data_IF_442952503733
#
_entry.id   IF_442952503733
#
_cell.length_a   1.000
_cell.length_b   1.000
_cell.length_c   1.000
_cell.angle_alpha   90.00
_cell.angle_beta   90.00
_cell.angle_gamma   90.00
#
_symmetry.space_group_name_H-M   'P 1'
#
loop_
_entity.id
_entity.type
_entity.pdbx_description
1 polymer ?
#
# COMPACT_ATOMS: atom_id res chain seq x y z
N UNK A 1 58.85 9.41 -34.60
CA UNK A 1 57.54 9.53 -35.10
C UNK A 1 56.67 8.09 -34.42
N UNK A 2 56.12 8.10 -33.61
CA UNK A 2 55.66 7.05 -33.29
C UNK A 2 53.94 7.51 -33.20
N UNK A 3 52.96 6.47 -33.70
CA UNK A 3 51.90 6.80 -33.72
C UNK A 3 51.26 5.78 -32.69
N UNK A 4 50.53 6.35 -31.76
CA UNK A 4 49.64 5.71 -30.79
C UNK A 4 48.16 5.78 -31.31
N UNK A 5 48.14 4.73 -32.09
CA UNK A 5 46.26 3.79 -32.20
C UNK A 5 45.49 3.78 -31.06
N UNK A 6 44.46 4.67 -30.54
CA UNK A 6 43.73 4.58 -29.57
C UNK A 6 42.70 3.65 -30.05
N UNK A 7 42.52 2.70 -29.37
CA UNK A 7 41.23 1.75 -30.38
C UNK A 7 40.12 1.75 -29.43
N UNK A 8 39.03 2.57 -29.48
CA UNK A 8 37.86 2.49 -29.25
C UNK A 8 37.10 1.65 -29.29
N UNK A 9 36.86 1.21 -28.13
CA UNK A 9 35.70 -0.24 -27.93
C UNK A 9 34.56 0.30 -27.55
N UNK A 10 33.87 0.61 -28.85
CA UNK A 10 32.16 0.43 -28.40
C UNK A 10 31.47 -0.57 -28.08
N UNK A 11 31.16 -0.68 -26.11
CA UNK A 11 30.39 -1.66 -26.22
C UNK A 11 28.85 -1.39 -26.23
N UNK A 12 28.39 -2.47 -26.88
CA UNK A 12 27.11 -2.51 -27.35
C UNK A 12 26.33 -2.78 -26.69
N UNK A 13 25.74 -2.25 -25.62
CA UNK A 13 24.33 -2.76 -24.40
C UNK A 13 23.64 -2.85 -25.43
N UNK A 14 23.36 -4.23 -25.38
CA UNK A 14 21.86 -4.64 -26.28
C UNK A 14 20.95 -4.63 -25.40
N UNK A 15 20.57 -3.82 -25.28
CA UNK A 15 18.75 -3.45 -24.74
C UNK A 15 18.12 -4.68 -25.12
N UNK A 16 17.98 -5.93 -24.41
CA UNK A 16 16.82 -6.74 -24.18
C UNK A 16 15.64 -5.99 -23.88
N UNK A 17 14.45 -5.95 -25.09
CA UNK A 17 13.11 -5.42 -24.84
C UNK A 17 12.75 -6.94 -24.16
N UNK A 18 12.16 -7.31 -22.83
CA UNK A 18 11.89 -8.12 -22.17
C UNK A 18 9.92 -7.43 -22.86
N UNK A 19 9.95 -8.46 -24.03
CA UNK A 19 8.50 -8.48 -24.55
C UNK A 19 7.79 -9.35 -23.40
N UNK A 20 7.00 -8.95 -22.58
CA UNK A 20 6.39 -9.89 -21.38
C UNK A 20 5.58 -10.40 -22.88
N UNK A 21 5.44 -11.40 -22.91
CA UNK A 21 4.49 -12.47 -23.61
C UNK A 21 3.40 -12.64 -22.72
N UNK A 22 2.28 -11.52 -22.87
CA UNK A 22 0.67 -11.87 -22.13
C UNK A 22 0.53 -13.70 -22.65
N UNK A 23 0.46 -14.30 -21.51
CA UNK A 23 -0.37 -15.55 -21.46
C UNK A 23 -1.44 -15.03 -21.52
N UNK A 24 -2.57 -14.81 -22.38
CA UNK A 24 -3.55 -14.67 -22.69
C UNK A 24 -4.26 -16.01 -21.89
N UNK A 25 -4.34 -15.39 -20.42
CA UNK A 25 -4.74 -16.71 -19.51
C UNK A 25 -6.71 -16.26 -19.42
N UNK A 26 -7.26 -16.81 -19.96
CA UNK A 26 -8.81 -16.29 -19.69
C UNK A 26 -8.85 -15.50 -18.27
N UNK A 27 -9.46 -14.64 -18.28
CA UNK A 27 -9.22 -13.35 -16.95
C UNK A 27 -10.50 -14.17 -16.34
N UNK A 28 -10.55 -15.27 -15.23
CA UNK A 28 -11.83 -15.94 -14.57
C UNK A 28 -12.42 -14.70 -13.47
N UNK A 29 -11.88 -13.95 -13.58
CA UNK A 29 -12.37 -12.58 -12.70
C UNK A 29 -13.09 -11.55 -13.08
N UNK A 30 -13.00 -11.19 -14.93
CA UNK A 30 -13.55 -9.97 -15.21
C UNK A 30 -14.41 -8.63 -14.81
N UNK A 31 -15.30 -9.29 -13.73
CA UNK A 31 -16.32 -8.11 -12.91
C UNK A 31 -15.91 -8.53 -11.60
N UNK A 32 -14.79 -8.82 -11.16
CA UNK A 32 -13.77 -8.48 -9.79
C UNK A 32 -13.46 -6.89 -9.46
N UNK A 33 -13.58 -6.09 -9.97
CA UNK A 33 -13.79 -4.37 -9.77
C UNK A 33 -13.30 -3.74 -11.14
N UNK A 34 -13.44 -2.56 -11.03
CA UNK A 34 -13.33 -1.51 -12.69
C UNK A 34 -11.79 -1.86 -12.62
N UNK A 35 -10.79 -2.53 -11.57
CA UNK A 35 -9.31 -2.55 -12.03
C UNK A 35 -9.16 -3.90 -10.57
N UNK A 36 -8.08 -4.39 -11.56
CA UNK A 36 -7.13 -5.46 -10.59
C UNK A 36 -6.08 -6.37 -10.65
N UNK A 37 -4.92 -6.70 -10.16
CA UNK A 37 -4.02 -7.31 -10.56
C UNK A 37 -3.76 -8.22 -9.04
N UNK A 38 -3.48 -9.42 -9.63
CA UNK A 38 -3.28 -10.21 -8.98
C UNK A 38 -1.60 -10.77 -9.23
N UNK A 39 -1.16 -11.15 -8.03
CA UNK A 39 -0.10 -11.95 -8.38
C UNK A 39 0.77 -13.23 -7.49
N UNK A 40 1.28 -13.94 -7.91
CA UNK A 40 1.82 -15.15 -7.13
C UNK A 40 3.39 -15.08 -7.14
N UNK A 41 4.05 -15.36 -5.91
CA UNK A 41 5.35 -14.94 -5.93
C UNK A 41 6.06 -14.12 -6.55
N UNK A 42 5.46 -12.49 -6.91
CA UNK A 42 5.90 -11.82 -7.72
C UNK A 42 5.78 -11.72 -9.15
N UNK A 43 4.65 -12.83 -9.33
CA UNK A 43 4.71 -12.44 -11.11
C UNK A 43 3.18 -12.69 -11.14
N UNK A 44 2.45 -11.91 -12.18
CA UNK A 44 0.79 -11.57 -12.37
C UNK A 44 0.54 -12.93 -13.01
N UNK A 45 -0.36 -13.51 -12.19
CA UNK A 45 -1.06 -14.16 -12.45
C UNK A 45 -2.51 -14.05 -13.50
N UNK A 46 -3.27 -13.10 -12.55
CA UNK A 46 -4.54 -12.58 -13.60
C UNK A 46 -4.67 -10.90 -13.08
N UNK A 47 -5.06 -9.93 -13.91
CA UNK A 47 -5.30 -8.99 -13.79
C UNK A 47 -6.62 -8.21 -15.06
N UNK A 48 -7.02 -7.20 -14.53
CA UNK A 48 -8.27 -6.46 -15.61
C UNK A 48 -7.65 -5.10 -15.14
N UNK A 49 -7.32 -4.31 -16.58
CA UNK A 49 -7.31 -3.00 -16.49
C UNK A 49 -6.17 -2.47 -15.32
N UNK A 50 -5.15 -3.17 -14.99
CA UNK A 50 -4.39 -2.99 -14.10
C UNK A 50 -3.56 -1.32 -14.32
N UNK A 51 -3.77 -0.63 -15.50
CA UNK A 51 -2.73 0.62 -15.46
C UNK A 51 -3.88 1.67 -15.39
N UNK A 52 -5.59 1.20 -15.51
CA UNK A 52 -6.51 2.29 -15.46
C UNK A 52 -6.51 3.10 -13.82
N UNK A 53 -6.11 4.46 -14.21
CA UNK A 53 -5.61 5.33 -12.84
C UNK A 53 -7.65 5.30 -12.26
N UNK A 54 -7.43 5.24 -10.86
CA UNK A 54 -8.60 5.11 -10.10
C UNK A 54 -8.27 5.84 -9.00
N UNK A 55 -9.19 6.54 -8.30
CA UNK A 55 -9.29 6.94 -6.78
C UNK A 55 -9.12 5.76 -5.52
N UNK A 56 -8.29 5.76 -5.20
CA UNK A 56 -7.65 4.65 -4.13
C UNK A 56 -8.22 4.63 -2.68
N UNK A 57 -8.91 5.74 -2.07
CA UNK A 57 -9.53 6.13 -1.05
C UNK A 57 -7.86 5.84 -0.12
N UNK A 58 -8.28 5.09 1.12
CA UNK A 58 -7.37 4.99 1.98
C UNK A 58 -6.37 4.09 1.63
N UNK A 59 -6.05 3.26 0.56
CA UNK A 59 -4.69 2.74 0.01
C UNK A 59 -3.84 3.72 -0.40
N UNK A 60 -4.28 5.14 -0.28
CA UNK A 60 -2.66 5.66 0.10
C UNK A 60 -1.84 5.38 0.92
N UNK A 61 -2.46 5.31 2.19
CA UNK A 61 -1.70 5.38 3.22
C UNK A 61 -0.46 4.10 3.60
N UNK A 62 -0.88 3.55 2.50
CA UNK A 62 0.75 2.73 2.20
C UNK A 62 1.74 3.95 2.11
N UNK A 63 1.81 4.36 0.56
CA UNK A 63 2.63 5.55 0.65
C UNK A 63 2.93 6.85 1.64
N UNK A 64 1.85 6.84 2.82
CA UNK A 64 1.88 7.21 4.00
C UNK A 64 3.33 6.81 4.74
N UNK A 65 2.84 5.61 5.10
CA UNK A 65 3.48 4.65 6.15
C UNK A 65 5.12 4.29 5.40
N UNK A 66 5.07 4.74 4.32
CA UNK A 66 6.81 4.55 3.48
C UNK A 66 7.71 5.76 4.07
N UNK A 67 6.82 6.63 3.39
CA UNK A 67 7.84 8.05 3.80
C UNK A 67 7.82 8.36 5.08
N UNK A 68 6.85 8.31 6.23
CA UNK A 68 7.05 8.21 7.48
C UNK A 68 8.24 7.42 8.04
N UNK A 69 8.46 6.54 7.96
CA UNK A 69 9.21 5.31 8.15
C UNK A 69 10.96 5.68 7.34
N UNK A 70 10.77 6.37 6.14
CA UNK A 70 12.16 6.71 5.96
C UNK A 70 12.46 7.81 6.32
N UNK A 71 11.90 8.53 7.19
CA UNK A 71 11.92 10.12 7.78
C UNK A 71 11.79 10.55 9.15
N UNK A 72 11.56 9.18 10.00
CA UNK A 72 11.24 9.28 11.47
C UNK A 72 12.15 8.20 11.98
N UNK A 73 11.92 7.93 13.28
CA UNK A 73 12.30 6.79 14.13
C UNK A 73 10.95 6.26 14.83
N UNK A 74 10.70 5.00 15.36
CA UNK A 74 9.49 4.47 15.77
C UNK A 74 9.13 5.34 16.87
N UNK A 75 10.07 5.38 18.05
CA UNK A 75 10.09 6.27 19.43
C UNK A 75 9.89 7.78 19.20
N UNK A 76 10.21 8.20 17.98
CA UNK A 76 10.00 9.97 17.69
C UNK A 76 8.72 10.17 18.38
N UNK A 77 8.76 11.50 19.26
CA UNK A 77 7.04 11.85 19.49
C UNK A 77 6.98 12.77 18.61
N UNK A 78 5.29 12.30 18.32
CA UNK A 78 4.48 13.29 17.86
C UNK A 78 3.60 13.99 18.50
N UNK A 79 3.76 15.55 18.04
CA UNK A 79 2.51 16.53 19.34
C UNK A 79 1.25 16.68 18.47
N UNK A 80 0.02 16.58 18.44
CA UNK A 80 -1.03 16.21 17.90
C UNK A 80 -1.19 17.70 17.00
N UNK A 81 -1.19 18.04 16.00
CA UNK A 81 -1.80 19.40 15.66
C UNK A 81 -3.23 20.10 15.59
N UNK A 82 -3.08 21.16 15.14
CA UNK A 82 -4.45 21.58 15.53
C UNK A 82 -5.43 21.14 13.55
N UNK A 83 -4.30 21.07 13.11
CA UNK A 83 -5.41 20.30 11.58
C UNK A 83 -5.22 19.02 11.65
N UNK A 84 -4.66 18.29 11.89
CA UNK A 84 -4.90 16.74 12.75
C UNK A 84 -6.60 16.44 13.19
N UNK A 85 -6.66 17.43 14.19
CA UNK A 85 -7.89 17.46 14.50
C UNK A 85 -8.95 17.85 13.94
N UNK A 86 -9.17 18.53 12.88
CA UNK A 86 -9.96 18.61 11.87
C UNK A 86 -10.12 17.73 10.78
N UNK A 87 -9.46 16.86 10.95
CA UNK A 87 -9.88 15.49 10.06
C UNK A 87 -11.06 14.98 10.13
N UNK A 88 -11.55 14.49 8.89
CA UNK A 88 -12.68 13.66 9.06
C UNK A 88 -12.42 12.33 8.44
N UNK A 89 -13.99 11.84 8.23
CA UNK A 89 -14.44 10.04 8.33
C UNK A 89 -13.59 9.50 9.13
N UNK A 90 -12.32 8.41 9.18
CA UNK A 90 -12.63 7.32 10.35
C UNK A 90 -11.54 8.36 11.18
N UNK A 91 -11.60 8.15 12.21
CA UNK A 91 -10.40 9.02 13.07
C UNK A 91 -9.73 8.07 14.37
N UNK A 92 -9.31 8.32 15.45
CA UNK A 92 -9.18 8.13 17.09
C UNK A 92 -9.90 8.89 17.57
N UNK A 93 -10.22 10.67 17.25
CA UNK A 93 -10.56 11.71 17.82
C UNK A 93 -9.23 12.37 18.74
N UNK A 94 -8.19 11.75 18.32
CA UNK A 94 -6.98 12.56 19.33
C UNK A 94 -7.05 14.34 19.31
N UNK A 95 -6.62 14.77 20.58
CA UNK A 95 -6.61 16.22 20.43
C UNK A 95 -5.40 16.97 20.88
N UNK A 96 -5.62 18.21 20.31
CA UNK A 96 -4.90 18.97 19.63
C UNK A 96 -3.34 19.11 20.68
N UNK A 97 -2.12 19.18 20.67
CA UNK A 97 -1.51 19.06 22.04
C UNK A 97 -1.37 17.37 22.51
N UNK A 98 -1.91 16.53 22.33
CA UNK A 98 -1.67 15.14 23.07
C UNK A 98 -0.21 14.82 21.90
N UNK A 99 0.56 13.68 22.65
CA UNK A 99 1.67 13.50 22.22
C UNK A 99 1.52 11.94 22.12
N UNK A 100 1.80 11.63 21.20
CA UNK A 100 2.45 9.68 20.87
C UNK A 100 3.15 9.45 19.79
N UNK A 101 3.73 8.20 20.04
CA UNK A 101 4.89 7.92 19.27
C UNK A 101 4.73 7.62 17.87
N UNK A 102 5.49 7.71 17.12
CA UNK A 102 5.16 7.32 15.82
C UNK A 102 4.37 6.24 15.63
N UNK A 103 5.33 4.88 16.17
CA UNK A 103 4.84 3.51 15.88
C UNK A 103 3.63 3.61 15.99
N UNK A 104 2.82 4.04 17.41
CA UNK A 104 1.24 4.33 17.21
C UNK A 104 0.60 5.01 16.16
N UNK A 105 0.82 5.98 15.70
CA UNK A 105 0.23 6.94 14.85
C UNK A 105 0.43 6.14 13.59
N UNK A 106 1.39 5.08 13.53
CA UNK A 106 1.40 4.33 11.92
C UNK A 106 0.30 3.42 12.01
N UNK A 107 0.52 2.44 13.56
CA UNK A 107 -0.25 1.26 13.88
C UNK A 107 -1.86 1.99 13.81
N UNK A 108 -2.42 2.92 13.92
CA UNK A 108 -3.74 3.70 14.64
C UNK A 108 -3.72 4.53 12.71
N UNK A 109 -2.93 4.35 12.03
CA UNK A 109 -3.31 4.80 10.35
C UNK A 109 -3.38 3.14 9.35
N UNK A 110 -2.81 2.43 9.74
CA UNK A 110 -2.62 1.04 9.42
C UNK A 110 -3.69 -0.08 9.30
N UNK A 111 -3.37 -0.06 10.49
CA UNK A 111 -4.38 -0.93 11.04
C UNK A 111 -6.20 -0.09 11.30
N UNK A 112 -6.30 0.81 11.89
CA UNK A 112 -7.57 1.48 12.56
C UNK A 112 -8.16 2.24 10.99
N UNK A 113 -7.15 2.60 9.92
CA UNK A 113 -7.34 3.69 8.91
C UNK A 113 -7.96 4.75 9.29
N UNK A 114 -6.95 5.72 10.58
CA UNK A 114 -7.12 6.83 11.15
C UNK A 114 -6.80 8.08 10.40
N UNK A 115 -7.65 8.81 9.84
CA UNK A 115 -7.28 9.74 9.27
C UNK A 115 -6.26 11.02 10.38
N UNK A 116 -6.81 11.37 11.20
CA UNK A 116 -6.30 12.13 12.06
C UNK A 116 -4.77 11.64 12.81
N UNK A 117 -4.57 10.61 12.37
CA UNK A 117 -3.14 10.07 12.79
C UNK A 117 -2.14 10.05 11.48
N UNK A 118 -2.97 10.11 10.39
CA UNK A 118 -1.90 10.08 9.15
C UNK A 118 -2.02 12.14 8.93
N UNK A 119 -2.67 13.29 9.31
CA UNK A 119 -2.18 14.47 9.05
C UNK A 119 -1.43 14.60 10.12
N UNK A 120 -1.52 14.12 11.82
CA UNK A 120 -0.78 13.93 12.12
C UNK A 120 0.98 13.76 12.08
N UNK A 121 1.41 12.14 11.48
CA UNK A 121 2.28 12.50 11.32
C UNK A 121 2.70 13.13 10.07
N UNK A 122 1.81 13.73 8.76
CA UNK A 122 1.99 14.56 7.55
C UNK A 122 2.95 15.58 8.11
N UNK A 123 2.03 16.34 9.10
CA UNK A 123 2.47 17.46 9.51
C UNK A 123 3.35 17.59 10.72
N UNK A 124 4.11 16.07 11.17
CA UNK A 124 5.31 16.23 11.72
C UNK A 124 6.25 15.81 10.55
N UNK A 125 6.37 15.25 9.72
CA UNK A 125 7.65 14.85 8.79
C UNK A 125 7.75 16.11 7.66
N UNK A 126 6.47 16.44 6.91
CA UNK A 126 6.43 17.66 6.01
C UNK A 126 6.35 19.03 6.56
N UNK A 127 6.62 19.00 7.73
CA UNK A 127 6.09 20.40 8.47
C UNK A 127 4.50 20.66 8.51
N UNK A 128 3.53 20.47 6.90
CA UNK A 128 2.57 20.45 6.93
C UNK A 128 2.02 19.39 6.14
N UNK A 129 0.60 19.33 5.65
CA UNK A 129 0.32 17.96 4.52
C UNK A 129 0.76 18.42 3.24
N UNK A 130 0.76 19.83 3.04
CA UNK A 130 1.46 20.41 1.35
C UNK A 130 2.96 19.61 1.14
N UNK A 131 3.97 19.97 2.37
CA UNK A 131 5.06 19.55 2.12
C UNK A 131 4.90 17.80 2.26
N UNK A 132 4.32 17.38 3.02
CA UNK A 132 4.60 15.79 3.25
C UNK A 132 3.90 14.99 1.62
N UNK A 133 2.68 16.07 0.67
CA UNK A 133 2.43 15.56 -0.10
C UNK A 133 3.43 15.50 -1.24
N UNK A 134 4.16 16.94 -0.94
CA UNK A 134 5.63 16.45 -2.22
C UNK A 134 6.63 15.43 -2.05
N UNK A 135 6.73 15.31 -0.85
CA UNK A 135 7.55 13.97 -0.61
C UNK A 135 7.12 13.01 -0.66
N UNK A 136 5.42 12.42 -0.81
CA UNK A 136 4.88 11.58 -1.30
C UNK A 136 4.84 11.18 -2.91
N UNK A 137 5.03 12.72 -3.66
CA UNK A 137 5.02 12.25 -5.12
C UNK A 137 6.36 12.57 -5.33
N UNK A 138 7.59 13.07 -4.75
CA UNK A 138 8.88 12.95 -5.27
C UNK A 138 9.37 11.32 -5.05
N UNK A 139 8.73 10.98 -4.19
CA UNK A 139 8.63 9.26 -3.97
C UNK A 139 8.01 8.24 -4.71
N UNK A 140 6.81 8.77 -5.58
CA UNK A 140 6.02 8.35 -6.34
C UNK A 140 7.42 8.11 -7.78
N UNK A 141 7.84 9.22 -8.38
CA UNK A 141 8.42 9.16 -9.05
C UNK A 141 9.61 8.11 -8.74
N UNK A 142 10.48 8.64 -8.08
CA UNK A 142 12.00 7.49 -8.07
C UNK A 142 11.72 6.32 -7.75
N UNK A 143 10.47 5.67 -7.26
CA UNK A 143 10.01 3.97 -7.20
C UNK A 143 9.41 3.77 -8.72
N UNK A 144 9.24 4.81 -9.58
CA UNK A 144 8.48 4.57 -11.44
C UNK A 144 7.30 4.27 -11.35
N UNK A 145 6.35 4.94 -9.97
CA UNK A 145 4.83 5.18 -10.25
C UNK A 145 4.17 5.74 -10.99
N UNK A 146 4.67 5.78 -12.37
CA UNK A 146 4.54 6.53 -13.54
C UNK A 146 2.64 7.12 -13.27
N UNK A 147 1.66 5.94 -13.17
CA UNK A 147 0.75 6.58 -13.08
C UNK A 147 -0.39 6.73 -11.92
N UNK A 148 0.58 6.83 -10.97
CA UNK A 148 0.08 7.70 -9.63
C UNK A 148 0.73 9.16 -9.06
N UNK A 149 -0.60 9.71 -8.29
CA UNK A 149 -0.64 11.02 -8.08
C UNK A 149 -1.25 11.10 -6.82
N UNK A 150 -0.37 11.91 -5.84
CA UNK A 150 -0.99 11.90 -4.54
C UNK A 150 -1.39 13.62 -3.95
N UNK A 151 -2.37 13.41 -3.51
CA UNK A 151 -2.96 15.14 -3.01
C UNK A 151 -3.27 15.34 -1.54
N UNK A 152 -2.99 14.54 -1.12
CA UNK A 152 -3.09 14.50 0.70
C UNK A 152 -2.62 12.79 1.09
N UNK A 153 -2.55 13.32 2.67
CA UNK A 153 -2.25 11.58 2.94
C UNK A 153 -2.72 10.79 3.85
N UNK A 154 -3.85 10.53 3.41
CA UNK A 154 -5.43 9.91 4.14
C UNK A 154 -6.11 9.43 2.72
N UNK A 155 -6.38 9.76 1.56
CA UNK A 155 -6.69 8.89 0.31
C UNK A 155 -7.87 9.94 0.84
N UNK A 156 -8.47 10.90 1.09
CA UNK A 156 -9.80 11.95 0.65
C UNK A 156 -9.78 12.08 -0.82
N UNK A 157 -10.87 12.26 -1.22
CA UNK A 157 -11.15 12.29 -3.03
C UNK A 157 -10.82 13.77 -3.00
N UNK A 158 -9.75 13.46 -4.26
CA UNK A 158 -9.66 14.93 -5.28
C UNK A 158 -9.51 14.54 -6.73
N UNK A 159 -9.94 14.95 -7.37
CA UNK A 159 -9.22 14.39 -9.35
C UNK A 159 -8.14 14.53 -9.68
N UNK A 160 -6.96 14.80 -9.03
CA UNK A 160 -5.71 14.56 -9.03
C UNK A 160 -5.33 13.72 -8.01
N UNK A 161 -6.06 12.72 -7.65
CA UNK A 161 -5.87 11.53 -6.39
C UNK A 161 -6.01 10.88 -7.09
N UNK A 162 -5.10 10.12 -7.69
CA UNK A 162 -4.98 8.49 -8.38
C UNK A 162 -4.32 7.96 -8.31
N UNK A 163 -4.17 6.24 -8.47
CA UNK A 163 -3.29 5.06 -8.63
C UNK A 163 -3.58 4.52 -9.71
N UNK A 164 -2.82 2.96 -9.39
CA UNK A 164 -3.62 2.09 -10.94
C UNK A 164 -2.89 0.95 -9.83
N UNK A 165 -3.97 -0.48 -10.26
CA UNK A 165 -3.61 -1.41 -9.29
C UNK A 165 -1.86 -2.28 -9.71
N UNK A 166 -1.17 -1.85 -10.41
CA UNK A 166 0.35 -2.13 -10.90
C UNK A 166 0.92 -0.91 -10.18
N UNK A 167 0.52 -0.05 -9.95
CA UNK A 167 1.43 0.96 -9.27
C UNK A 167 1.30 0.64 -7.95
N UNK A 168 0.38 0.45 -7.29
CA UNK A 168 -0.35 -0.23 -6.31
C UNK A 168 0.59 -1.16 -5.19
N UNK A 169 0.56 -2.56 -6.35
CA UNK A 169 1.30 -3.14 -6.21
C UNK A 169 3.13 -3.45 -6.03
N UNK A 170 3.94 -2.37 -7.02
CA UNK A 170 5.01 -2.45 -6.26
C UNK A 170 5.13 -1.37 -5.59
N UNK A 171 4.45 -0.55 -4.89
CA UNK A 171 4.24 -0.36 -3.92
C UNK A 171 4.18 -0.61 -2.62
N UNK A 172 3.18 -1.57 -2.89
CA UNK A 172 2.78 -2.81 -1.78
C UNK A 172 3.97 -3.41 -1.55
N UNK A 173 5.05 -3.89 -1.85
CA UNK A 173 5.68 -5.24 -2.37
C UNK A 173 7.09 -4.36 -1.86
N UNK A 174 7.37 -2.83 -1.95
CA UNK A 174 8.02 -2.27 -1.39
C UNK A 174 8.05 -2.24 -0.26
N UNK A 175 7.09 -1.81 0.77
CA UNK A 175 6.61 -1.58 2.48
C UNK A 175 6.75 -2.57 2.85
N UNK A 176 6.46 -4.22 2.20
CA UNK A 176 6.39 -5.16 2.74
C UNK A 176 7.51 -5.58 3.35
N UNK A 177 8.74 -4.79 2.73
CA UNK A 177 10.33 -5.36 2.67
C UNK A 177 10.56 -5.20 3.92
N UNK A 178 9.76 -3.93 4.47
CA UNK A 178 10.17 -3.65 5.96
C UNK A 178 9.08 -4.79 7.13
N UNK A 179 9.94 -4.95 8.26
CA UNK A 179 9.12 -5.91 8.89
C UNK A 179 8.41 -5.61 10.22
N UNK A 180 8.75 -3.94 10.44
CA UNK A 180 7.77 -3.15 11.29
C UNK A 180 6.26 -3.03 10.70
N UNK A 181 6.21 -2.67 9.23
CA UNK A 181 4.61 -2.64 8.44
C UNK A 181 4.16 -4.50 8.87
N UNK A 182 4.89 -4.64 8.16
CA UNK A 182 4.35 -6.59 7.66
C UNK A 182 3.88 -7.03 9.24
N UNK A 183 4.54 -6.96 9.61
CA UNK A 183 4.03 -6.97 11.75
C UNK A 183 2.67 -6.60 11.60
N UNK A 184 2.75 -4.82 11.64
CA UNK A 184 1.87 -3.79 12.00
C UNK A 184 0.29 -4.18 11.38
N UNK A 185 0.58 -4.54 9.93
CA UNK A 185 -0.70 -4.85 9.24
C UNK A 185 -1.84 -5.99 9.35
N UNK A 186 -0.59 -6.84 9.88
CA UNK A 186 -1.14 -8.89 10.33
C UNK A 186 -1.94 -8.63 11.75
N UNK A 187 -1.61 -7.11 12.43
CA UNK A 187 -2.65 -7.22 13.83
C UNK A 187 -4.18 -7.29 13.28
N UNK A 188 -4.43 -8.17 13.88
CA UNK A 188 -6.01 -8.12 14.07
C UNK A 188 -6.51 -7.03 14.92
N UNK A 189 -5.73 -6.79 16.63
CA UNK A 189 -6.64 -5.70 17.14
C UNK A 189 -5.34 -5.36 18.38
N UNK A 190 -5.17 -4.17 17.82
CA UNK A 190 -4.20 -3.87 19.83
C UNK A 190 -4.65 -2.09 20.59
N UNK A 191 -4.26 -1.98 21.76
CA UNK A 191 -4.12 -0.57 22.07
C UNK A 191 -2.69 0.08 22.05
N UNK A 192 -3.19 1.02 21.81
CA UNK A 192 -2.17 2.00 21.67
C UNK A 192 -2.18 3.08 22.78
N UNK A 193 -1.52 4.09 23.18
CA UNK A 193 -1.83 5.35 24.05
C UNK A 193 -0.79 6.28 23.93
N UNK A 194 -1.55 7.46 25.04
CA UNK A 194 -0.59 8.81 24.45
C UNK A 194 0.80 8.62 25.81
N UNK A 195 1.29 9.40 25.22
CA UNK A 195 2.78 9.55 26.13
C UNK A 195 2.51 9.31 27.55
N UNK A 196 1.65 10.33 28.17
CA UNK A 196 1.56 10.31 29.42
C UNK A 196 0.52 8.92 30.34
N UNK A 197 0.24 8.67 29.18
CA UNK A 197 -0.77 7.23 29.82
C UNK A 197 -2.30 7.28 29.77
N UNK A 198 -2.84 8.66 29.71
CA UNK A 198 -3.75 9.33 30.15
C UNK A 198 -5.09 8.54 29.40
N UNK A 199 -4.79 8.55 27.76
CA UNK A 199 -5.60 8.28 26.92
C UNK A 199 -5.31 6.77 26.38
N UNK A 200 -6.32 5.96 25.45
CA UNK A 200 -5.96 4.61 25.53
C UNK A 200 -6.65 4.70 24.32
N UNK A 201 -6.37 4.11 23.55
CA UNK A 201 -7.33 3.61 22.06
C UNK A 201 -6.89 2.32 21.89
N UNK A 202 -8.40 1.78 21.38
CA UNK A 202 -8.62 0.26 20.73
C UNK A 202 -8.40 0.38 19.76
N UNK A 203 -7.47 -0.25 18.67
CA UNK A 203 -7.16 -0.27 17.09
C UNK A 203 -8.20 -2.04 16.78
N UNK A 204 -9.13 -1.59 15.68
CA UNK A 204 -9.30 -2.75 15.15
C UNK A 204 -8.92 -2.65 13.65
N UNK A 205 -8.33 -3.39 13.31
CA UNK A 205 -8.13 -3.84 11.66
C UNK A 205 -9.51 -3.98 10.91
N UNK A 206 -9.38 -2.97 9.81
CA UNK A 206 -10.67 -2.71 9.01
C UNK A 206 -10.54 -3.66 7.88
N UNK A 207 -9.49 -4.19 7.47
CA UNK A 207 -9.12 -5.44 7.31
C UNK A 207 -9.64 -7.02 7.60
N UNK A 208 -10.80 -7.04 7.32
CA UNK A 208 -11.73 -8.72 7.57
C UNK A 208 -11.11 -10.03 7.25
N UNK A 209 -10.03 -9.94 6.43
CA UNK A 209 -9.48 -11.25 6.38
C UNK A 209 -8.16 -11.30 7.11
N UNK A 210 -8.42 -10.25 7.92
CA UNK A 210 -7.39 -10.82 9.06
C UNK A 210 -7.73 -11.30 9.93
N UNK A 211 -6.99 -12.45 10.51
CA UNK A 211 -7.59 -13.51 11.48
C UNK A 211 -8.81 -14.22 10.87
N UNK A 212 -9.32 -14.01 9.65
CA UNK A 212 -9.95 -15.06 9.16
C UNK A 212 -9.80 -15.75 7.95
N UNK A 213 -8.69 -15.78 7.01
CA UNK A 213 -8.07 -15.89 6.30
C UNK A 213 -6.95 -16.60 6.28
N UNK A 214 -6.75 -17.81 5.89
CA UNK A 214 -5.75 -18.52 6.13
C UNK A 214 -4.08 -18.26 5.33
N UNK A 215 -3.34 -17.47 5.97
CA UNK A 215 -2.07 -17.05 5.57
C UNK A 215 -1.96 -15.54 5.51
N UNK A 216 -3.13 -14.61 5.69
CA UNK A 216 -3.35 -13.59 5.50
C UNK A 216 -2.62 -12.66 6.46
N UNK A 217 -1.81 -11.83 5.60
CA UNK A 217 -0.84 -10.82 6.53
C UNK A 217 -0.95 -9.58 5.97
N UNK A 218 -2.04 -8.88 5.87
CA UNK A 218 -2.11 -7.59 5.21
C UNK A 218 -3.04 -7.32 4.05
N UNK A 219 -3.37 -5.87 3.49
CA UNK A 219 -2.50 -5.23 3.81
C UNK A 219 -3.34 -3.91 3.78
N UNK A 220 -3.92 -3.16 3.49
CA UNK A 220 -4.60 -2.08 3.57
C UNK A 220 -5.90 -2.57 2.82
N UNK A 221 -7.34 -1.71 3.60
CA UNK A 221 -8.76 -0.98 3.42
C UNK A 221 -8.85 0.31 2.83
N UNK A 222 -9.70 0.22 1.50
CA UNK A 222 -9.74 1.64 1.32
C UNK A 222 -11.40 2.14 1.06
N UNK A 223 -12.19 3.11 1.47
CA UNK A 223 -13.28 3.61 1.06
C UNK A 223 -13.65 4.57 1.01
N UNK A 224 -14.33 5.43 -0.20
CA UNK A 224 -14.74 6.87 -0.52
C UNK A 224 -16.21 6.44 -1.36
N UNK A 225 -16.95 7.67 -1.69
CA UNK A 225 -18.07 7.67 -2.65
C UNK A 225 -17.55 7.49 -4.09
N UNK A 226 -16.23 8.23 -4.05
CA UNK A 226 -15.96 8.30 -5.94
C UNK A 226 -15.03 6.93 -5.81
N UNK A 227 -13.98 6.35 -5.17
CA UNK A 227 -13.06 5.46 -5.21
C UNK A 227 -14.03 3.69 -5.16
N UNK A 228 -15.08 4.13 -4.31
CA UNK A 228 -15.79 2.50 -4.51
C UNK A 228 -14.91 1.99 -2.99
N UNK A 229 -15.37 0.48 -2.96
CA UNK A 229 -14.62 -0.70 -2.09
C UNK A 229 -13.24 -1.04 -2.55
N UNK A 230 -12.28 -0.67 -1.83
CA UNK A 230 -10.43 -0.98 -2.48
C UNK A 230 -10.54 -1.75 -0.95
N UNK A 231 -9.32 -2.57 -1.95
CA UNK A 231 -8.49 -3.33 -1.12
C UNK A 231 -7.18 -3.87 -1.62
N UNK A 232 -6.00 -4.16 -0.88
CA UNK A 232 -4.69 -4.57 -0.72
C UNK A 232 -4.58 -5.76 -0.02
N UNK A 233 -4.57 -6.78 -0.69
CA UNK A 233 -4.78 -8.18 0.19
C UNK A 233 -3.07 -8.73 0.05
N UNK A 234 -2.56 -9.34 1.36
CA UNK A 234 -1.46 -10.44 1.14
C UNK A 234 -1.64 -11.61 1.85
N UNK A 235 -1.01 -12.45 1.25
CA UNK A 235 -0.94 -13.78 2.27
C UNK A 235 -0.13 -14.77 1.42
N UNK A 236 0.66 -15.60 2.38
CA UNK A 236 1.33 -16.34 2.74
C UNK A 236 1.18 -17.76 2.94
N UNK A 237 1.17 -18.74 2.22
CA UNK A 237 1.10 -20.35 2.51
C UNK A 237 2.05 -20.96 1.92
N UNK A 238 3.16 -21.64 2.99
CA UNK A 238 4.08 -22.19 2.97
C UNK A 238 5.14 -21.37 1.80
N UNK A 239 5.95 -22.03 0.84
CA UNK A 239 6.89 -20.93 0.05
C UNK A 239 5.96 -20.15 -1.11
N UNK A 240 4.49 -20.08 -1.24
CA UNK A 240 3.88 -19.22 -1.93
C UNK A 240 3.51 -17.75 -1.35
N UNK A 241 3.47 -16.88 -2.13
CA UNK A 241 3.03 -15.80 -1.47
C UNK A 241 1.44 -15.23 -2.68
N UNK A 242 0.64 -14.69 -2.22
CA UNK A 242 -0.25 -13.90 -3.30
C UNK A 242 -0.48 -12.21 -2.59
N UNK A 243 -0.07 -11.70 -3.76
CA UNK A 243 -0.64 -10.36 -3.68
C UNK A 243 -1.70 -10.04 -4.24
N UNK A 244 -2.95 -9.34 -3.67
CA UNK A 244 -4.04 -9.17 -4.84
C UNK A 244 -4.39 -7.31 -4.94
N UNK A 245 -4.59 -6.80 -5.44
CA UNK A 245 -4.81 -4.99 -5.47
C UNK A 245 -6.30 -4.94 -6.13
N UNK A 246 -7.21 -4.69 -5.77
CA UNK A 246 -8.73 -4.81 -6.05
C UNK A 246 -9.11 -2.85 -5.39
N UNK A 247 -8.95 -2.62 -6.94
CA UNK A 247 -10.01 -1.14 -7.02
C UNK A 247 -11.70 -1.49 -7.16
N UNK A 248 -12.25 -0.47 -6.52
CA UNK A 248 -13.53 0.02 -7.09
C UNK A 248 -14.33 -1.74 -7.23
N UNK A 249 -14.70 -2.57 -5.78
CA UNK A 249 -14.95 -4.20 -6.26
C UNK A 249 -15.72 -3.79 -5.42
N UNK A 250 -17.01 -4.40 -5.54
CA UNK A 250 -18.69 -4.44 -5.42
C UNK A 250 -18.42 -5.51 -3.96
N UNK A 251 -17.74 -5.93 -3.91
CA UNK A 251 -17.62 -7.48 -2.88
C UNK A 251 -16.32 -8.20 -2.40
N UNK A 252 -15.34 -6.94 -2.07
CA UNK A 252 -14.43 -7.04 -2.49
C UNK A 252 -14.04 -8.29 -1.25
N UNK A 253 -14.94 -8.74 -0.36
CA UNK A 253 -14.40 -9.65 0.65
C UNK A 253 -14.10 -11.31 0.07
N UNK A 254 -15.92 -11.46 -0.41
CA UNK A 254 -15.84 -12.37 -1.58
C UNK A 254 -14.79 -12.86 -2.66
N UNK A 255 -15.23 -11.77 -3.23
CA UNK A 255 -14.10 -11.93 -4.14
C UNK A 255 -11.86 -11.95 -4.21
N UNK A 256 -11.85 -11.19 -2.94
CA UNK A 256 -10.70 -11.42 -2.41
C UNK A 256 -10.50 -13.00 -2.02
N UNK A 257 -11.02 -13.75 -1.31
CA UNK A 257 -11.07 -14.87 -0.94
C UNK A 257 -11.01 -15.88 -1.97
N UNK A 258 -12.10 -15.78 -2.78
CA UNK A 258 -11.94 -16.78 -3.77
C UNK A 258 -11.00 -16.41 -5.10
N UNK A 259 -10.53 -14.88 -5.12
CA UNK A 259 -9.25 -14.89 -6.10
C UNK A 259 -7.89 -15.76 -5.45
N UNK A 260 -7.69 -15.29 -4.33
CA UNK A 260 -6.52 -15.98 -3.01
C UNK A 260 -6.76 -17.44 -3.34
N UNK A 261 -8.12 -17.82 -3.05
CA UNK A 261 -8.24 -19.43 -3.08
C UNK A 261 -7.48 -20.23 -4.26
N UNK A 262 -7.81 -19.92 -5.70
CA UNK A 262 -8.02 -20.30 -6.77
C UNK A 262 -6.10 -19.90 -6.86
N UNK A 263 -5.36 -18.63 -6.97
CA UNK A 263 -4.52 -18.99 -7.16
C UNK A 263 -3.17 -19.57 -6.52
N UNK A 264 -3.96 -20.03 -5.17
CA UNK A 264 -2.95 -20.99 -3.74
C UNK A 264 -3.05 -22.27 -4.70
N UNK A 265 -4.31 -22.57 -5.00
CA UNK A 265 -4.31 -23.70 -5.94
C UNK A 265 -3.84 -24.16 -6.86
N UNK A 266 -3.75 -23.00 -7.61
CA UNK A 266 -2.84 -23.12 -9.51
C UNK A 266 -1.56 -23.18 -9.42
N UNK A 267 -0.69 -22.25 -8.04
CA UNK A 267 0.63 -22.42 -7.52
C UNK A 267 0.72 -23.74 -7.14
N UNK A 268 -0.07 -24.33 -6.39
CA UNK A 268 0.07 -25.92 -6.41
C UNK A 268 -0.07 -27.15 -7.02
N UNK A 269 -0.69 -26.63 -7.59
CA UNK A 269 -0.48 -27.73 -8.98
C UNK A 269 0.61 -27.61 -9.77
N UNK A 270 0.60 -26.30 -9.98
CA UNK A 270 2.38 -26.25 -10.78
C UNK A 270 3.28 -26.40 -9.78
N UNK A 271 3.68 -27.03 -8.90
CA UNK A 271 4.55 -27.87 -8.33
C UNK A 271 4.53 -29.16 -8.05
N UNK A 272 3.20 -29.50 -8.43
CA UNK A 272 3.24 -31.21 -8.27
C UNK A 272 3.21 -31.76 -9.58
N UNK A 273 3.39 -31.25 -10.83
CA UNK A 273 3.82 -31.18 -12.24
C UNK A 273 5.42 -31.15 -12.33
N UNK A 274 5.89 -30.33 -11.11
CA UNK A 274 7.84 -31.07 -11.72
C UNK A 274 8.53 -31.11 -10.77
#
# INVERSE_FOLDING_TARGET
MRYLLTSLILICLSLRSFSANSVDINDPFPKAGASYLLQVNGRTLWSHQPDRKLPMASITKIMTALIVLENTKPDEIVTISNSAVKETGTRLGLKAGERLYVKDLLSAALIHSANDACRALADHVGGNEAGFVELMNKRARSLGLTNTHFQNSSGHDHEKHYSTASDIALLTIIILNNPTITETVSIASMKIKTVNGKRIFKLKNKNEIIGNYEGAQGVKTGFTLKAGKCLVAFAKRDKTDVLLVLLNSPNRWLIAVEMMDMAFAEASSKRNNM
#
